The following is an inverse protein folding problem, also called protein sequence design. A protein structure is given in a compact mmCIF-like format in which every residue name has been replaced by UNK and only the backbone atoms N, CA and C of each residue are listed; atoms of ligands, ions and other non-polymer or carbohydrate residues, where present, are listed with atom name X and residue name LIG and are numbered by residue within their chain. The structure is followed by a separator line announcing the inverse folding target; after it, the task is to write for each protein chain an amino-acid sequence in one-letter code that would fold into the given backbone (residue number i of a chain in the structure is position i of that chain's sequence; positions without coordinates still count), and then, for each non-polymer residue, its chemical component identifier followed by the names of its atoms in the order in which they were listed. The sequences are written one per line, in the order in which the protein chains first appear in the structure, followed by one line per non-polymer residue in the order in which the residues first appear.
data_IF_614430056512
#
_entry.id   IF_614430056512
#
_cell.length_a   1.000
_cell.length_b   1.000
_cell.length_c   1.000
_cell.angle_alpha   90.00
_cell.angle_beta   90.00
_cell.angle_gamma   90.00
#
_symmetry.space_group_name_H-M   'P 1'
#
loop_
_entity.id
_entity.type
_entity.pdbx_description
1 polymer ?
#
# COMPACT_ATOMS: atom_id res chain seq x y z
N UNK A 1 -22.42 10.01 -9.23
CA UNK A 1 -22.38 11.54 -9.64
C UNK A 1 -22.43 11.90 -8.01
N UNK A 2 -21.30 12.76 -7.50
CA UNK A 2 -21.29 12.88 -6.26
C UNK A 2 -22.39 14.15 -5.83
N UNK A 3 -22.95 13.82 -5.15
CA UNK A 3 -24.04 15.08 -4.18
C UNK A 3 -22.98 16.45 -4.01
N UNK A 4 -23.66 17.56 -4.63
CA UNK A 4 -23.00 18.64 -4.60
C UNK A 4 -22.24 18.83 -3.01
N UNK A 5 -23.01 18.03 -2.02
CA UNK A 5 -23.21 18.44 -0.60
C UNK A 5 -21.79 17.34 -0.06
N UNK A 6 -21.32 16.54 -0.97
CA UNK A 6 -20.22 15.30 -0.54
C UNK A 6 -18.73 16.25 -0.83
N UNK A 7 -19.34 16.74 -2.42
CA UNK A 7 -18.16 17.56 -2.93
C UNK A 7 -17.47 18.53 -1.88
N UNK A 8 -18.67 19.31 -1.51
CA UNK A 8 -17.75 20.44 -0.62
C UNK A 8 -17.22 19.79 0.49
N UNK A 9 -17.73 18.62 1.12
CA UNK A 9 -17.37 17.74 2.79
C UNK A 9 -15.94 17.38 2.26
N UNK A 10 -15.81 16.82 1.22
CA UNK A 10 -14.49 16.46 0.96
C UNK A 10 -13.43 17.36 0.64
N UNK A 11 -14.03 18.19 -0.09
CA UNK A 11 -13.30 19.36 -0.51
C UNK A 11 -12.43 20.19 1.07
N UNK A 12 -13.24 20.11 2.30
CA UNK A 12 -13.10 20.37 3.53
C UNK A 12 -12.24 19.56 4.32
N UNK A 13 -11.96 18.39 4.04
CA UNK A 13 -11.13 17.37 4.29
C UNK A 13 -9.97 17.60 3.69
N UNK A 14 -9.78 17.55 2.30
CA UNK A 14 -8.31 18.47 1.59
C UNK A 14 -7.68 19.37 1.96
N UNK A 15 -8.57 20.45 1.94
CA UNK A 15 -8.07 21.61 2.73
C UNK A 15 -7.07 21.04 3.73
N UNK A 16 -7.74 20.53 5.25
CA UNK A 16 -7.13 20.52 6.34
C UNK A 16 -6.22 19.28 6.35
N UNK A 17 -6.45 18.32 5.32
CA UNK A 17 -5.18 17.40 5.02
C UNK A 17 -4.13 18.40 4.39
N UNK A 18 -4.05 18.96 3.78
CA UNK A 18 -3.06 20.09 3.20
C UNK A 18 -2.11 21.03 4.19
N UNK A 19 -2.88 21.05 5.45
CA UNK A 19 -1.83 21.96 6.30
C UNK A 19 -1.73 21.19 7.08
N UNK A 20 -2.33 19.44 7.54
CA UNK A 20 -1.33 19.10 8.03
C UNK A 20 0.04 18.12 7.59
N UNK A 21 0.26 17.89 6.20
CA UNK A 21 1.19 17.79 5.31
C UNK A 21 2.12 18.95 5.31
N UNK A 22 1.87 20.53 5.49
CA UNK A 22 2.43 21.30 5.59
C UNK A 22 3.28 21.44 7.13
N UNK A 23 2.07 21.00 7.86
CA UNK A 23 2.70 21.38 8.89
C UNK A 23 4.01 19.77 9.19
N UNK A 24 4.28 18.78 8.82
CA UNK A 24 4.23 17.93 9.04
C UNK A 24 5.83 18.27 8.40
N UNK A 25 5.98 18.42 7.35
CA UNK A 25 6.67 19.05 6.18
C UNK A 25 7.65 19.91 6.92
N UNK A 26 6.94 21.01 7.34
CA UNK A 26 7.94 22.07 8.73
C UNK A 26 8.87 21.94 9.76
N UNK A 27 8.01 20.36 10.63
CA UNK A 27 8.56 19.86 11.64
C UNK A 27 9.38 19.45 11.24
N UNK A 28 9.81 18.04 9.89
CA UNK A 28 10.87 17.26 10.01
C UNK A 28 11.97 18.54 9.57
N UNK A 29 12.13 19.45 8.41
CA UNK A 29 12.62 20.51 8.11
C UNK A 29 13.24 21.05 9.78
N UNK A 30 11.95 21.44 10.88
CA UNK A 30 12.51 21.91 11.97
C UNK A 30 13.91 20.85 12.12
N UNK A 31 13.12 19.21 12.41
CA UNK A 31 14.48 18.27 13.48
C UNK A 31 15.58 18.18 12.64
N UNK A 32 15.82 18.25 11.60
CA UNK A 32 16.89 18.29 10.22
C UNK A 32 17.59 19.42 10.87
N UNK A 33 17.48 20.61 11.22
CA UNK A 33 18.13 21.71 11.48
C UNK A 33 18.58 21.66 12.92
N UNK A 34 17.90 21.13 13.86
CA UNK A 34 18.40 20.92 15.23
C UNK A 34 19.63 19.44 15.18
N UNK A 35 19.40 18.60 14.09
CA UNK A 35 20.37 17.74 14.26
C UNK A 35 21.40 18.18 13.66
N UNK A 36 21.67 19.16 12.81
CA UNK A 36 22.63 20.04 12.12
C UNK A 36 23.40 20.98 13.58
N UNK A 37 22.18 21.56 14.41
CA UNK A 37 22.66 22.19 15.05
C UNK A 37 21.84 22.11 16.29
N UNK A 38 22.36 21.61 16.96
CA UNK A 38 21.20 20.96 18.55
C UNK A 38 21.26 22.47 19.46
N UNK A 39 21.68 23.66 18.95
CA UNK A 39 21.36 24.88 19.46
C UNK A 39 20.24 25.48 18.53
N UNK A 40 19.93 25.29 17.64
CA UNK A 40 19.22 25.80 16.95
C UNK A 40 17.51 26.27 17.27
N UNK A 41 16.85 27.71 17.34
CA UNK A 41 16.02 28.03 17.96
C UNK A 41 14.27 26.91 17.66
N UNK A 42 14.74 26.18 16.66
CA UNK A 42 13.52 25.55 16.39
C UNK A 42 13.29 24.33 16.92
N UNK A 43 14.03 24.16 18.04
CA UNK A 43 14.28 23.03 18.86
C UNK A 43 12.97 23.16 20.11
N UNK A 44 12.87 24.68 20.26
CA UNK A 44 11.78 25.05 21.20
C UNK A 44 10.26 25.46 20.53
N UNK A 45 10.35 25.13 19.06
CA UNK A 45 8.62 24.87 18.35
C UNK A 45 7.86 24.10 18.07
N UNK A 46 8.98 22.68 17.90
CA UNK A 46 8.59 21.29 17.69
C UNK A 46 7.35 21.36 18.58
N UNK A 47 7.65 20.33 19.97
CA UNK A 47 6.62 20.41 20.78
C UNK A 47 4.88 21.04 20.52
N UNK A 48 5.21 22.52 20.07
CA UNK A 48 3.77 22.78 20.13
C UNK A 48 3.08 23.04 18.54
N UNK A 49 4.27 22.25 17.45
CA UNK A 49 3.56 21.92 16.35
C UNK A 49 3.41 20.39 15.95
N UNK A 50 3.89 19.56 16.99
CA UNK A 50 3.28 18.53 17.38
C UNK A 50 1.97 18.33 18.23
N UNK A 51 1.44 19.04 18.89
CA UNK A 51 0.16 19.87 19.41
C UNK A 51 -0.82 20.29 18.13
N UNK A 52 -0.28 20.76 17.55
CA UNK A 52 -1.25 21.31 16.56
C UNK A 52 -1.26 20.35 15.20
N UNK A 53 -0.31 18.95 14.70
CA UNK A 53 -0.51 17.99 13.82
C UNK A 53 -1.73 17.35 14.64
N UNK A 54 -1.44 17.21 15.87
CA UNK A 54 -2.04 16.23 16.44
C UNK A 54 -3.87 16.53 16.72
N UNK A 55 -4.20 18.02 16.90
CA UNK A 55 -5.43 18.51 16.54
C UNK A 55 -5.80 18.58 15.09
N UNK A 56 -4.63 18.53 14.24
CA UNK A 56 -5.17 18.59 12.62
C UNK A 56 -5.85 17.09 12.53
N UNK A 57 -4.86 16.04 12.92
CA UNK A 57 -4.88 14.89 12.52
C UNK A 57 -6.72 14.53 13.35
N UNK A 58 -7.04 14.64 14.91
CA UNK A 58 -8.47 14.87 15.11
C UNK A 58 -9.65 15.32 14.27
N UNK A 59 -8.79 16.54 13.93
CA UNK A 59 -10.47 17.24 12.79
C UNK A 59 -10.23 16.35 11.97
N UNK A 60 -9.46 16.07 10.97
CA UNK A 60 -9.71 15.03 9.45
C UNK A 60 -10.21 13.58 10.01
N UNK A 61 -10.33 13.37 11.34
CA UNK A 61 -10.58 11.76 11.67
C UNK A 61 -12.20 12.08 11.59
N UNK A 62 -12.32 12.95 12.66
CA UNK A 62 -13.98 13.06 13.06
C UNK A 62 -14.90 13.69 11.48
N UNK A 63 -13.74 14.11 10.97
CA UNK A 63 -14.90 14.77 9.29
C UNK A 63 -15.33 13.49 8.39
N UNK A 64 -13.82 12.55 8.45
CA UNK A 64 -14.09 11.49 8.05
C UNK A 64 -15.56 10.48 8.14
N UNK A 65 -15.37 10.35 9.68
CA UNK A 65 -16.06 9.54 10.82
C UNK A 65 -17.52 9.89 10.33
N UNK A 66 -17.83 11.33 10.19
CA UNK A 66 -19.01 11.33 10.30
C UNK A 66 -19.05 11.42 8.65
N UNK A 67 -18.66 11.35 7.72
CA UNK A 67 -18.76 11.09 6.47
C UNK A 67 -19.56 9.68 5.95
N UNK A 68 -18.62 9.21 6.64
CA UNK A 68 -19.03 7.36 6.85
C UNK A 68 -20.27 7.37 7.13
N UNK A 69 -20.75 8.01 8.18
CA UNK A 69 -22.42 8.02 8.26
C UNK A 69 -23.25 8.11 7.41
N UNK A 70 -22.97 8.73 6.25
CA UNK A 70 -23.57 9.19 5.47
C UNK A 70 -24.50 8.08 4.65
N UNK A 71 -25.72 7.52 4.28
CA UNK A 71 -26.41 6.31 3.71
C UNK A 71 -25.79 6.57 1.77
N UNK A 72 -25.47 7.68 1.14
CA UNK A 72 -25.55 8.57 -0.13
C UNK A 72 -24.24 8.14 -0.78
N UNK A 73 -23.32 7.72 -0.08
CA UNK A 73 -22.08 7.98 -0.37
C UNK A 73 -21.91 6.82 -1.37
N UNK A 74 -20.76 6.79 -2.61
CA UNK A 74 -20.42 6.16 -3.81
C UNK A 74 -19.03 5.36 -3.22
N UNK A 75 -18.89 3.99 -3.37
CA UNK A 75 -18.27 3.18 -3.28
C UNK A 75 -16.56 3.80 -3.10
N UNK A 76 -16.34 4.70 -4.31
CA UNK A 76 -15.06 5.53 -4.39
C UNK A 76 -14.83 6.56 -3.70
N UNK A 77 -15.79 7.11 -2.79
CA UNK A 77 -15.63 8.28 -1.93
C UNK A 77 -15.36 7.55 -0.12
N UNK A 78 -15.81 6.52 -0.36
CA UNK A 78 -15.89 5.51 1.01
C UNK A 78 -14.45 5.64 1.23
N UNK A 79 -13.85 4.63 0.02
CA UNK A 79 -12.53 4.75 -0.46
C UNK A 79 -11.72 5.50 -0.31
N UNK A 80 -11.78 6.37 -0.58
CA UNK A 80 -11.15 7.80 -0.44
C UNK A 80 -11.30 8.20 0.96
N UNK A 81 -12.09 8.17 1.38
CA UNK A 81 -11.95 8.53 2.99
C UNK A 81 -11.16 7.58 3.48
N UNK A 82 -11.54 6.32 3.42
CA UNK A 82 -10.19 5.19 4.35
C UNK A 82 -9.13 5.52 3.92
N UNK A 83 -8.31 5.89 2.66
CA UNK A 83 -7.34 6.45 2.52
C UNK A 83 -6.87 7.65 2.94
N UNK A 84 -7.31 8.45 3.03
CA UNK A 84 -7.47 9.74 3.66
C UNK A 84 -7.15 9.59 5.13
N UNK A 85 -8.16 8.60 6.05
CA UNK A 85 -8.18 8.44 7.30
C UNK A 85 -6.74 7.76 7.66
N UNK A 86 -6.00 6.48 6.34
CA UNK A 86 -5.12 5.83 6.87
C UNK A 86 -3.41 7.39 6.69
N UNK A 87 -3.99 7.76 5.97
CA UNK A 87 -2.84 8.74 5.63
C UNK A 87 -2.52 9.93 6.61
N UNK A 88 -3.90 10.22 7.27
CA UNK A 88 -3.52 11.26 8.47
C UNK A 88 -2.80 10.42 9.29
N UNK A 89 -2.97 9.49 9.43
CA UNK A 89 -2.55 8.62 10.74
C UNK A 89 -0.90 8.39 10.63
N UNK A 90 -0.58 7.91 9.52
CA UNK A 90 0.63 8.01 9.24
C UNK A 90 1.26 9.23 9.04
N UNK A 91 0.68 10.17 8.92
CA UNK A 91 1.53 12.21 8.43
C UNK A 91 1.91 12.03 9.99
N UNK A 92 1.23 12.20 10.82
CA UNK A 92 0.92 12.12 12.28
C UNK A 92 2.35 10.94 13.11
N UNK A 93 2.34 9.59 12.51
CA UNK A 93 3.77 9.01 12.74
C UNK A 93 4.85 9.46 12.81
N UNK A 94 5.12 10.54 11.29
CA UNK A 94 6.65 10.67 10.90
C UNK A 94 6.05 12.05 11.65
N UNK A 95 5.66 13.11 12.05
CA UNK A 95 5.96 14.19 12.92
C UNK A 95 6.70 13.65 14.16
N UNK A 96 5.61 12.50 14.84
CA UNK A 96 6.02 11.89 16.17
C UNK A 96 7.67 11.15 16.01
N UNK A 97 8.10 10.35 15.23
CA UNK A 97 9.75 10.61 14.73
C UNK A 97 10.45 11.72 14.82
N UNK A 98 10.06 12.77 13.97
CA UNK A 98 11.08 13.86 14.26
C UNK A 98 10.62 14.86 16.01
N UNK A 99 9.59 14.38 16.48
CA UNK A 99 10.29 14.81 17.78
C UNK A 99 11.03 13.54 18.45
N UNK A 100 10.78 12.46 18.30
CA UNK A 100 11.52 11.36 19.13
C UNK A 100 12.75 11.55 18.89
N UNK A 101 13.71 11.69 17.32
CA UNK A 101 14.43 11.98 17.12
C UNK A 101 15.58 12.64 17.70
N UNK A 102 14.62 14.49 18.61
CA UNK A 102 15.22 15.46 18.91
C UNK A 102 15.38 14.71 20.25
N UNK A 103 14.40 14.08 20.83
CA UNK A 103 14.17 13.47 22.01
C UNK A 103 15.50 12.41 22.50
N UNK A 104 16.16 12.25 21.15
CA UNK A 104 17.48 10.72 21.11
C UNK A 104 18.66 12.05 21.63
N UNK A 105 18.70 13.32 21.04
CA UNK A 105 19.81 13.88 21.26
C UNK A 105 20.39 14.36 22.71
N UNK A 106 19.65 14.65 23.22
CA UNK A 106 19.91 14.41 24.46
C UNK A 106 20.58 13.46 25.27
N UNK A 107 20.89 12.55 24.74
CA UNK A 107 21.47 11.07 24.85
C UNK A 107 23.03 11.16 24.74
N UNK A 108 23.17 12.43 23.63
CA UNK A 108 24.68 12.13 22.63
C UNK A 108 25.79 13.39 23.50
N UNK A 109 26.74 12.83 24.17
CA UNK A 109 27.53 13.67 24.90
C UNK A 109 28.42 14.06 23.45
N UNK A 110 29.28 13.89 22.83
CA UNK A 110 29.77 14.31 21.88
C UNK A 110 28.90 14.45 20.35
N UNK A 111 28.22 15.82 20.47
CA UNK A 111 27.63 16.41 19.13
C UNK A 111 28.47 16.13 17.72
N UNK A 112 29.66 15.88 17.70
CA UNK A 112 30.01 16.03 16.32
C UNK A 112 29.99 14.42 15.70
N UNK A 113 29.47 13.38 16.33
CA UNK A 113 29.12 12.13 16.22
C UNK A 113 27.83 12.03 15.17
N UNK A 114 26.68 13.36 15.44
CA UNK A 114 25.68 13.46 14.41
C UNK A 114 26.40 13.52 12.92
N UNK A 115 27.58 14.60 12.22
CA UNK A 115 27.95 14.93 11.34
C UNK A 115 28.29 13.79 10.54
N UNK A 116 28.72 12.86 11.40
CA UNK A 116 29.97 11.56 10.52
C UNK A 116 28.61 10.92 9.63
N UNK A 117 27.22 10.60 9.72
CA UNK A 117 26.65 9.85 9.08
C UNK A 117 25.82 10.55 8.21
N UNK A 118 25.81 11.56 7.99
CA UNK A 118 25.00 12.43 6.22
C UNK A 118 23.38 11.88 6.45
N UNK A 119 22.64 13.34 7.66
CA UNK A 119 21.33 12.87 7.29
C UNK A 119 20.33 13.59 6.46
N UNK A 120 21.26 14.51 5.26
CA UNK A 120 20.31 14.81 4.36
C UNK A 120 19.99 14.48 3.28
N UNK A 121 20.36 13.16 2.82
CA UNK A 121 19.62 12.25 1.87
C UNK A 121 18.51 11.41 2.52
N UNK A 122 18.22 11.25 3.67
CA UNK A 122 17.02 11.09 4.41
C UNK A 122 16.69 11.67 4.35
N UNK A 123 16.43 13.31 4.34
CA UNK A 123 15.35 14.14 4.62
C UNK A 123 15.01 14.72 3.23
N UNK A 124 16.11 14.88 2.55
CA UNK A 124 15.48 14.82 0.92
C UNK A 124 14.41 14.22 0.45
N UNK A 125 14.74 12.65 0.86
CA UNK A 125 13.98 11.80 0.33
C UNK A 125 12.43 11.76 1.12
N UNK A 126 12.47 12.08 2.56
CA UNK A 126 11.42 12.04 2.89
C UNK A 126 10.21 13.65 2.51
N UNK A 127 11.17 14.62 2.39
CA UNK A 127 10.63 15.99 1.72
C UNK A 127 9.88 15.61 0.79
N UNK A 128 10.75 15.27 0.02
CA UNK A 128 10.52 15.04 -1.63
C UNK A 128 9.16 14.64 -1.83
N UNK A 129 9.30 13.18 -1.31
CA UNK A 129 7.46 12.37 -1.21
C UNK A 129 6.68 12.68 -0.27
N UNK A 130 6.58 13.87 0.91
CA UNK A 130 5.55 14.25 1.01
C UNK A 130 4.81 15.68 0.79
N UNK A 131 5.47 16.09 -0.33
CA UNK A 131 4.93 17.24 -1.44
C UNK A 131 4.50 16.56 -2.85
N UNK A 132 4.36 15.05 -2.63
CA UNK A 132 3.04 14.47 -3.87
C UNK A 132 2.00 14.08 -3.20
N UNK A 133 2.06 13.77 -2.06
CA UNK A 133 1.18 12.88 -1.10
C UNK A 133 -0.60 13.43 -1.76
N UNK A 134 -1.07 15.25 -1.32
CA UNK A 134 -1.74 15.25 -1.48
C UNK A 134 -2.20 14.94 -3.11
N UNK A 135 -1.97 14.93 -3.99
CA UNK A 135 -1.94 14.70 -5.64
C UNK A 135 -2.03 13.34 -5.97
N UNK A 136 -1.36 13.03 -4.98
CA UNK A 136 -1.42 11.22 -5.35
C UNK A 136 -2.88 10.80 -5.20
N UNK A 137 -2.94 10.89 -3.78
CA UNK A 137 -4.74 11.01 -2.50
C UNK A 137 -5.71 10.97 -3.85
N UNK A 138 -5.76 12.60 -3.64
CA UNK A 138 -7.11 13.40 -4.19
C UNK A 138 -7.30 13.77 -5.03
N UNK A 139 -5.97 13.36 -6.55
CA UNK A 139 -6.36 13.29 -8.02
C UNK A 139 -6.36 11.76 -8.36
N UNK A 140 -6.43 10.74 -7.43
CA UNK A 140 -5.82 9.23 -7.71
C UNK A 140 -4.92 9.20 -8.78
N UNK A 141 -3.79 9.52 -8.44
CA UNK A 141 -2.55 9.34 -9.50
C UNK A 141 -1.72 8.34 -8.82
N UNK A 142 -2.01 7.22 -10.17
CA UNK A 142 -1.27 6.06 -9.93
C UNK A 142 0.18 5.98 -9.72
N UNK A 143 0.74 7.06 -10.66
CA UNK A 143 2.02 7.13 -10.86
C UNK A 143 2.77 7.96 -9.78
N UNK A 144 2.10 8.86 -8.76
CA UNK A 144 2.44 9.78 -7.63
C UNK A 144 2.44 8.03 -6.50
N UNK A 145 1.14 7.77 -6.54
CA UNK A 145 1.08 6.35 -5.49
C UNK A 145 2.26 5.55 -5.10
N UNK A 146 2.36 5.03 -6.58
CA UNK A 146 3.65 4.34 -6.72
C UNK A 146 5.60 5.00 -6.41
N UNK A 147 5.01 6.24 -6.37
CA UNK A 147 6.20 7.00 -6.32
C UNK A 147 6.76 7.11 -4.70
N UNK A 148 5.16 6.94 -4.35
CA UNK A 148 5.44 7.20 -2.01
C UNK A 148 5.91 5.75 -1.75
N UNK A 149 5.24 4.67 -2.98
CA UNK A 149 5.67 3.27 -2.18
C UNK A 149 7.07 3.03 -2.31
N UNK A 150 7.64 3.94 -3.56
CA UNK A 150 9.25 3.82 -3.62
C UNK A 150 10.12 4.16 -2.91
N UNK A 151 9.82 5.56 -2.03
CA UNK A 151 10.50 6.27 -1.34
C UNK A 151 11.11 5.55 0.22
N UNK A 152 9.86 4.22 0.25
CA UNK A 152 10.64 2.97 1.77
C UNK A 152 11.73 2.40 0.84
N UNK A 153 11.84 1.99 -0.26
CA UNK A 153 13.10 1.41 -0.84
C UNK A 153 14.39 2.16 -0.52
N UNK A 154 14.56 3.54 -1.00
CA UNK A 154 15.67 4.25 -1.38
C UNK A 154 15.86 4.85 0.58
N UNK A 155 15.19 4.89 1.34
CA UNK A 155 15.27 5.30 2.52
C UNK A 155 15.99 4.12 3.68
N UNK A 156 15.64 2.31 3.12
CA UNK A 156 16.02 1.76 3.74
C UNK A 156 17.39 0.90 3.16
N UNK A 157 17.66 1.53 2.02
CA UNK A 157 19.13 1.98 1.44
C UNK A 157 20.25 2.65 2.30
N UNK A 158 19.98 3.59 2.02
CA UNK A 158 19.93 4.69 3.20
C UNK A 158 20.80 4.35 4.86
N UNK A 159 19.41 3.66 5.43
CA UNK A 159 19.82 3.58 6.55
C UNK A 159 20.54 2.13 6.67
N UNK A 160 20.47 1.03 5.59
CA UNK A 160 21.85 0.11 5.43
C UNK A 160 22.81 0.30 5.23
N UNK A 161 23.27 1.38 4.50
CA UNK A 161 24.47 1.87 4.53
C UNK A 161 24.83 2.82 5.74
N UNK A 162 24.38 2.92 6.43
CA UNK A 162 24.23 4.14 8.01
C UNK A 162 24.61 3.14 9.02
N UNK A 163 23.56 1.96 9.26
CA UNK A 163 23.43 0.68 9.97
C UNK A 163 25.23 -0.11 9.86
N UNK A 164 25.89 -0.44 8.43
CA UNK A 164 26.61 -1.26 8.58
C UNK A 164 27.95 -0.01 8.71
N UNK A 165 27.95 1.07 8.88
CA UNK A 165 29.10 2.01 9.22
C UNK A 165 29.68 2.21 10.77
N UNK A 166 28.17 1.94 11.44
CA UNK A 166 27.72 2.30 12.88
C UNK A 166 28.31 1.11 13.44
N UNK A 167 28.28 -0.26 12.72
CA UNK A 167 28.45 -1.48 13.21
C UNK A 167 29.81 -1.75 13.34
N UNK A 168 30.34 -1.09 12.12
CA UNK A 168 32.20 -1.19 12.09
C UNK A 168 32.42 0.13 13.11
N UNK A 169 32.26 1.27 13.49
CA UNK A 169 32.78 2.09 14.14
C UNK A 169 32.57 1.57 16.08
N UNK A 170 31.82 0.63 16.39
CA UNK A 170 31.37 -0.27 17.61
C UNK A 170 32.07 -1.34 17.53
N UNK A 171 32.55 -1.62 16.43
CA UNK A 171 33.36 -2.43 16.52
C UNK A 171 34.72 -2.68 16.81
N UNK A 172 35.22 -1.50 16.19
CA UNK A 172 36.84 -0.69 16.64
C UNK A 172 36.46 -0.12 18.28
N UNK A 173 35.82 -0.12 19.06
CA UNK A 173 35.31 0.98 20.64
C UNK A 173 35.04 2.14 20.72
N UNK A 174 34.46 2.19 19.21
CA UNK A 174 34.32 4.34 19.49
C UNK A 174 33.03 4.36 19.94
N UNK A 175 32.95 5.43 20.85
CA UNK A 175 31.82 5.93 21.41
C UNK A 175 30.34 5.06 21.23
N UNK A 176 30.47 4.09 22.05
CA UNK A 176 29.37 3.11 22.04
C UNK A 176 28.14 3.81 22.09
N UNK A 177 27.88 4.74 23.46
CA UNK A 177 26.77 5.39 23.99
C UNK A 177 26.33 5.98 22.38
N UNK A 178 27.07 7.55 22.24
CA UNK A 178 26.73 8.31 21.03
C UNK A 178 26.69 7.43 19.65
N UNK A 179 26.71 6.54 19.79
CA UNK A 179 27.02 5.36 17.98
C UNK A 179 25.87 4.53 17.98
N UNK A 180 25.17 3.78 19.57
CA UNK A 180 23.90 3.34 19.61
C UNK A 180 22.51 4.75 19.68
N UNK A 181 22.72 6.06 20.02
CA UNK A 181 22.13 6.91 20.10
C UNK A 181 21.61 7.19 18.94
N UNK A 182 22.52 7.51 17.84
CA UNK A 182 22.52 7.61 16.51
C UNK A 182 21.73 6.68 15.70
N UNK A 183 22.32 5.42 16.24
CA UNK A 183 21.39 4.37 15.37
C UNK A 183 19.98 4.48 15.34
N UNK A 184 19.51 4.65 16.65
CA UNK A 184 17.96 5.07 16.82
C UNK A 184 17.48 6.09 16.28
N UNK A 185 18.35 7.13 16.02
CA UNK A 185 17.84 8.41 15.29
C UNK A 185 17.60 7.91 13.54
N UNK A 186 18.60 7.17 13.32
CA UNK A 186 18.36 6.96 11.65
C UNK A 186 17.24 5.85 12.03
N UNK A 187 17.34 4.97 12.49
CA UNK A 187 15.70 3.71 12.48
C UNK A 187 14.55 5.39 12.85
N UNK A 188 14.21 6.19 13.32
CA UNK A 188 13.05 6.96 13.22
C UNK A 188 13.18 7.81 11.72
N UNK A 189 14.21 7.86 10.84
CA UNK A 189 13.97 8.14 9.29
C UNK A 189 13.82 6.87 9.00
N UNK A 190 14.11 5.63 8.99
CA UNK A 190 13.74 4.32 7.95
C UNK A 190 11.96 4.01 8.31
N UNK A 191 11.60 4.31 9.87
CA UNK A 191 10.27 4.25 10.31
C UNK A 191 9.49 5.62 9.45
N UNK A 192 9.90 6.09 8.91
CA UNK A 192 9.29 7.81 8.25
C UNK A 192 8.80 6.83 6.85
N UNK A 193 10.15 6.13 6.18
CA UNK A 193 9.79 5.54 5.07
C UNK A 193 8.96 4.57 5.10
N UNK A 194 8.87 3.76 6.17
CA UNK A 194 7.70 2.88 6.51
C UNK A 194 6.43 3.35 6.61
N UNK A 195 5.94 4.42 6.77
CA UNK A 195 5.00 5.12 6.83
C UNK A 195 4.21 5.80 5.33
N UNK A 196 5.28 6.31 4.61
CA UNK A 196 5.59 6.89 3.59
C UNK A 196 4.86 5.72 2.39
N UNK A 197 5.16 4.90 2.79
CA UNK A 197 5.38 3.70 2.26
C UNK A 197 3.11 2.87 2.30
N UNK A 198 3.22 2.93 3.60
CA UNK A 198 1.28 3.03 4.39
C UNK A 198 0.50 3.77 3.39
N UNK A 199 1.21 4.82 3.15
CA UNK A 199 0.42 6.19 2.33
C UNK A 199 0.24 5.81 0.75
N UNK A 200 1.52 5.39 0.32
CA UNK A 200 1.01 5.07 -1.21
C UNK A 200 0.38 3.79 -1.45
N UNK A 201 0.39 2.85 -0.52
CA UNK A 201 -0.73 1.70 -0.72
C UNK A 201 -2.06 2.22 -0.12
N UNK A 202 -2.12 3.34 0.71
CA UNK A 202 -3.58 3.67 0.79
C UNK A 202 -3.90 4.60 -0.60
N UNK A 203 -3.39 4.81 -1.13
CA UNK A 203 -3.50 6.08 -2.39
C UNK A 203 -3.71 5.22 -3.85
N UNK A 204 -3.15 3.85 -3.75
CA UNK A 204 -3.52 2.54 -4.67
C UNK A 204 -4.78 2.04 -4.17
N UNK A 205 -4.94 1.61 -2.72
CA UNK A 205 -6.49 1.47 -2.47
C UNK A 205 -7.50 2.67 -2.95
N UNK A 206 -7.06 3.87 -2.93
CA UNK A 206 -8.00 4.95 -2.93
C UNK A 206 -8.75 5.14 -4.69
N UNK A 207 -7.67 4.26 -5.18
CA UNK A 207 -7.42 4.37 -6.85
C UNK A 207 -8.34 3.12 -7.40
N UNK A 208 -7.66 1.69 -6.97
CA UNK A 208 -7.79 0.58 -7.38
C UNK A 208 -9.19 0.36 -6.50
N UNK A 209 -9.48 0.72 -5.29
CA UNK A 209 -11.09 0.33 -4.84
C UNK A 209 -10.34 -1.17 -4.03
N UNK A 210 -9.51 -1.92 -4.06
CA UNK A 210 -9.25 -3.10 -2.78
C UNK A 210 -7.87 -2.31 -2.52
N UNK A 211 -7.62 -3.51 -1.00
CA UNK A 211 -6.18 -3.22 -0.71
C UNK A 211 -4.97 -3.91 -0.79
N UNK A 212 -4.19 -3.67 -2.06
CA UNK A 212 -3.14 -4.05 -2.89
C UNK A 212 -1.90 -3.10 -1.81
N UNK A 213 -0.59 -4.24 -1.48
CA UNK A 213 0.42 -3.89 -1.41
C UNK A 213 1.23 -3.50 -2.56
N UNK A 214 2.03 -2.58 -2.65
CA UNK A 214 2.60 -2.24 -3.84
C UNK A 214 3.29 -3.68 -4.35
N UNK A 215 4.09 -4.50 -3.62
CA UNK A 215 4.71 -5.83 -4.39
C UNK A 215 3.59 -6.22 -5.38
N UNK A 216 2.30 -6.35 -4.41
CA UNK A 216 0.90 -7.41 -5.17
C UNK A 216 0.79 -6.70 -6.57
N UNK A 217 0.63 -5.57 -6.19
CA UNK A 217 0.24 -4.40 -7.71
C UNK A 217 1.21 -4.37 -8.41
N UNK A 218 2.76 -4.56 -8.61
CA UNK A 218 3.36 -4.79 -9.26
C UNK A 218 3.51 -5.96 -10.10
N UNK A 219 3.15 -7.01 -9.10
CA UNK A 219 3.13 -8.49 -9.58
C UNK A 219 2.11 -8.72 -10.52
N UNK A 220 0.51 -7.59 -10.36
CA UNK A 220 -0.19 -7.86 -10.94
C UNK A 220 -0.25 -7.33 -12.36
N UNK A 221 0.52 -6.40 -12.38
CA UNK A 221 0.65 -5.32 -13.81
C UNK A 221 1.74 -6.32 -14.46
N UNK A 222 2.97 -7.07 -14.11
CA UNK A 222 3.37 -7.60 -14.96
C UNK A 222 3.40 -8.97 -15.26
N UNK A 223 1.90 -9.53 -13.98
CA UNK A 223 1.47 -11.07 -14.98
C UNK A 223 0.55 -10.34 -16.23
N UNK A 224 -0.20 -9.20 -16.32
CA UNK A 224 -0.84 -8.24 -17.35
C UNK A 224 -0.02 -8.11 -18.01
N UNK A 225 0.80 -7.05 -18.33
CA UNK A 225 1.60 -6.86 -19.22
C UNK A 225 2.60 -8.06 -20.17
N UNK A 226 2.28 -9.10 -19.60
CA UNK A 226 3.19 -10.44 -20.31
C UNK A 226 2.32 -11.46 -20.66
N UNK A 227 0.86 -10.96 -20.62
CA UNK A 227 -0.32 -11.79 -20.90
C UNK A 227 -0.85 -11.53 -22.36
N UNK A 228 -1.53 -11.99 -23.21
CA UNK A 228 -2.78 -12.03 -24.22
C UNK A 228 -3.58 -10.91 -23.94
N UNK A 229 -3.85 -10.56 -22.57
CA UNK A 229 -5.26 -9.64 -22.05
C UNK A 229 -4.76 -8.07 -21.81
N UNK A 230 -5.45 -7.48 -23.00
CA UNK A 230 -5.78 -5.92 -23.36
C UNK A 230 -6.51 -5.44 -22.23
N UNK A 231 -5.80 -5.31 -21.04
CA UNK A 231 -6.50 -4.26 -19.68
C UNK A 231 -5.68 -2.88 -19.60
N UNK A 232 -5.77 -1.86 -19.23
CA UNK A 232 -5.58 -0.76 -18.94
C UNK A 232 -5.58 -0.52 -17.19
N UNK A 233 -4.46 -0.73 -16.53
CA UNK A 233 -4.04 -0.80 -15.03
C UNK A 233 -4.50 0.41 -14.75
N UNK A 234 -5.06 1.30 -15.59
CA UNK A 234 -5.40 2.96 -14.68
C UNK A 234 -7.11 2.53 -14.93
N UNK A 235 -7.59 1.67 -15.57
CA UNK A 235 -8.88 2.08 -15.80
C UNK A 235 -9.24 0.26 -15.02
N UNK A 236 -9.30 -0.47 -14.45
CA UNK A 236 -9.15 -1.47 -13.52
C UNK A 236 -9.72 -1.52 -12.04
N UNK A 237 -11.22 -2.41 -11.99
CA UNK A 237 -11.72 -2.53 -10.90
C UNK A 237 -10.92 -3.83 -10.68
N UNK A 238 -10.47 -3.99 -9.42
CA UNK A 238 -9.73 -4.82 -8.86
C UNK A 238 -10.74 -5.35 -7.46
N UNK A 239 -11.42 -6.90 -7.33
CA UNK A 239 -12.12 -7.11 -6.03
C UNK A 239 -11.30 -8.36 -5.76
N UNK A 240 -11.44 -7.83 -4.72
CA UNK A 240 -10.51 -8.98 -3.66
C UNK A 240 -12.07 -10.04 -3.18
N UNK A 241 -11.66 -11.62 -3.96
CA UNK A 241 -12.11 -12.84 -3.02
C UNK A 241 -11.51 -13.00 -1.97
N UNK A 242 -10.94 -12.32 -0.83
CA UNK A 242 -10.43 -12.61 0.41
C UNK A 242 -9.61 -13.45 0.60
N UNK A 243 -8.76 -13.37 1.87
CA UNK A 243 -7.21 -14.03 2.17
C UNK A 243 -8.07 -15.48 2.13
N UNK A 244 -7.23 -16.43 1.25
CA UNK A 244 -7.79 -17.72 1.28
C UNK A 244 -6.85 -18.52 3.00
N UNK A 245 -7.56 -19.67 3.24
CA UNK A 245 -6.54 -19.91 4.96
C UNK A 245 -5.24 -20.74 4.31
N UNK A 246 -4.95 -20.37 3.10
CA UNK A 246 -3.66 -21.48 2.48
C UNK A 246 -2.39 -19.58 2.75
N UNK A 247 -3.10 -18.26 2.92
CA UNK A 247 -2.33 -17.16 2.68
C UNK A 247 -2.13 -17.03 1.64
N UNK A 248 -2.88 -17.16 0.03
CA UNK A 248 -2.97 -16.82 -0.94
C UNK A 248 -3.84 -16.13 -1.40
N UNK A 249 -3.55 -14.91 -1.99
CA UNK A 249 -4.28 -13.47 -2.21
C UNK A 249 -5.25 -14.40 -4.06
N UNK A 250 -6.46 -13.83 -3.70
CA UNK A 250 -7.59 -13.97 -4.80
C UNK A 250 -7.63 -12.54 -5.10
N UNK A 251 -7.82 -12.28 -6.32
CA UNK A 251 -8.88 -10.86 -7.28
C UNK A 251 -9.09 -11.11 -8.57
N UNK A 252 -10.39 -10.59 -8.59
CA UNK A 252 -11.20 -10.37 -9.97
C UNK A 252 -10.54 -9.18 -10.89
N UNK A 253 -9.44 -9.12 -12.00
CA UNK A 253 -9.42 -7.89 -12.17
C UNK A 253 -10.48 -7.89 -13.63
N UNK A 254 -11.22 -6.65 -13.17
CA UNK A 254 -12.53 -6.11 -14.48
C UNK A 254 -11.75 -5.54 -15.50
N UNK A 255 -12.38 -5.38 -16.45
CA UNK A 255 -11.79 -3.93 -17.71
C UNK A 255 -12.92 -3.20 -17.03
N UNK A 256 -12.68 -1.47 -16.79
CA UNK A 256 -13.69 -0.58 -16.68
C UNK A 256 -14.32 -0.51 -17.84
N UNK A 257 -14.74 0.36 -17.89
CA UNK A 257 -16.16 0.94 -19.05
C UNK A 257 -14.84 0.70 -20.68
N UNK A 258 -14.19 0.42 -20.51
CA UNK A 258 -13.55 0.37 -22.49
C UNK A 258 -14.01 -1.38 -22.56
N UNK A 259 -14.32 -2.14 -22.22
CA UNK A 259 -14.61 -3.61 -22.01
C UNK A 259 -13.68 -4.80 -22.31
N UNK A 260 -13.30 -5.53 -22.13
CA UNK A 260 -12.48 -6.16 -21.76
C UNK A 260 -12.60 -7.99 -21.31
N UNK A 261 -12.09 -8.64 -21.19
CA UNK A 261 -11.99 -10.25 -20.51
C UNK A 261 -11.67 -9.65 -18.88
N UNK A 262 -12.67 -10.06 -18.25
CA UNK A 262 -12.29 -10.13 -16.62
C UNK A 262 -11.19 -11.37 -16.54
N UNK A 263 -10.03 -11.02 -15.63
CA UNK A 263 -9.44 -12.46 -14.99
C UNK A 263 -9.50 -12.57 -13.79
N UNK A 264 -8.95 -13.59 -12.95
CA UNK A 264 -8.45 -14.24 -12.18
C UNK A 264 -7.01 -13.85 -11.68
N UNK A 265 -6.81 -12.70 -10.99
CA UNK A 265 -5.42 -12.83 -10.48
C UNK A 265 -5.40 -13.65 -8.99
N UNK A 266 -4.05 -14.26 -8.79
CA UNK A 266 -3.79 -15.15 -8.03
C UNK A 266 -2.46 -14.83 -7.28
N UNK A 267 -1.90 -14.51 -6.40
CA UNK A 267 -0.72 -14.85 -6.00
C UNK A 267 -0.47 -15.56 -4.46
N UNK A 268 0.37 -16.19 -4.27
CA UNK A 268 0.76 -16.77 -2.95
C UNK A 268 2.06 -17.68 -2.86
N UNK A 269 2.36 -18.41 -1.99
CA UNK A 269 4.26 -19.31 -2.03
C UNK A 269 4.09 -20.01 -3.11
N UNK A 270 5.37 -19.38 -3.69
CA UNK A 270 5.66 -20.19 -5.50
C UNK A 270 5.41 -21.93 -5.13
N UNK A 271 5.74 -22.35 -4.30
CA UNK A 271 5.34 -23.82 -4.96
C UNK A 271 3.71 -24.13 -4.69
N UNK A 272 2.99 -23.22 -3.85
CA UNK A 272 1.56 -23.95 -4.29
C UNK A 272 0.91 -23.39 -5.04
N UNK A 273 1.55 -22.32 -5.73
CA UNK A 273 0.81 -21.52 -6.98
C UNK A 273 1.37 -22.34 -8.44
N UNK A 274 2.58 -23.34 -7.87
CA UNK A 274 2.95 -23.99 -9.05
C UNK A 274 2.62 -25.20 -9.26
N UNK A 275 2.44 -25.86 -8.21
CA UNK A 275 1.68 -27.02 -7.96
C UNK A 275 -0.14 -26.88 -8.61
N UNK A 276 -0.84 -25.81 -8.44
CA UNK A 276 -1.87 -25.37 -8.97
C UNK A 276 -2.29 -25.01 -10.48
N UNK A 277 -1.09 -24.15 -10.95
CA UNK A 277 -0.75 -24.28 -12.30
C UNK A 277 -0.85 -25.68 -13.13
N UNK A 278 0.03 -26.61 -12.49
CA UNK A 278 0.66 -27.99 -12.75
C UNK A 278 -0.37 -28.83 -12.84
N UNK A 279 -1.34 -28.78 -11.93
CA UNK A 279 -2.46 -29.41 -11.81
C UNK A 279 -4.00 -29.06 -13.12
N UNK A 280 -3.86 -27.51 -13.38
CA UNK A 280 -4.42 -26.93 -14.21
C UNK A 280 -4.07 -27.59 -15.49
N UNK A 281 -2.90 -27.52 -15.78
CA UNK A 281 -2.21 -27.77 -17.03
C UNK A 281 -2.63 -29.20 -17.19
N UNK A 282 -2.53 -30.02 -16.11
CA UNK A 282 -2.29 -31.44 -16.63
C UNK A 282 -4.20 -31.72 -16.50
N UNK A 283 -4.95 -31.00 -16.36
CA UNK A 283 -6.56 -31.18 -16.67
C UNK A 283 -6.63 -30.57 -17.83
N UNK A 284 -6.22 -29.84 -18.72
CA UNK A 284 -6.26 -29.54 -19.90
C UNK A 284 -5.98 -30.38 -20.90
N UNK A 285 -4.55 -31.05 -20.00
CA UNK A 285 -4.30 -32.38 -21.33
C UNK A 285 -4.97 -33.69 -21.10
N UNK A 286 -5.72 -33.67 -19.96
CA UNK A 286 -6.43 -34.71 -19.77
C UNK A 286 -8.41 -34.45 -20.55
N UNK A 287 -8.41 -33.39 -20.59
CA UNK A 287 -9.68 -33.02 -20.57
C UNK A 287 -9.93 -31.27 -21.30
N UNK A 288 -9.45 -30.92 -22.37
CA UNK A 288 -9.35 -29.57 -23.21
C UNK A 288 -10.80 -28.67 -23.10
N UNK A 289 -10.39 -27.44 -22.42
CA UNK A 289 -11.53 -27.17 -22.45
C UNK A 289 -11.73 -27.18 -20.99
N UNK A 290 -11.96 -27.64 -20.41
CA UNK A 290 -12.51 -28.37 -18.92
C UNK A 290 -11.90 -27.01 -17.59
N UNK A 291 -10.52 -26.98 -17.45
CA UNK A 291 -10.07 -26.04 -16.87
C UNK A 291 -10.31 -24.46 -16.98
N UNK A 292 -9.71 -23.88 -16.24
CA UNK A 292 -9.53 -22.34 -16.51
C UNK A 292 -8.43 -22.51 -17.19
N UNK A 293 -8.74 -21.53 -18.52
CA UNK A 293 -7.32 -20.85 -19.41
C UNK A 293 -6.06 -20.03 -18.35
N UNK A 294 -5.07 -20.61 -18.42
CA UNK A 294 -4.20 -19.77 -17.57
C UNK A 294 -3.08 -19.32 -18.74
N UNK A 295 -3.29 -17.36 -18.05
CA UNK A 295 -3.03 -16.49 -19.27
C UNK A 295 -1.64 -16.33 -18.97
N UNK A 296 -1.10 -16.33 -17.64
CA UNK A 296 0.49 -16.27 -17.48
C UNK A 296 0.66 -16.71 -16.41
N UNK A 297 1.94 -16.86 -15.56
CA UNK A 297 2.59 -17.54 -14.42
C UNK A 297 3.77 -16.58 -14.48
N UNK A 298 4.63 -16.02 -12.92
CA UNK A 298 5.37 -15.40 -12.71
C UNK A 298 5.95 -15.61 -11.37
N UNK A 299 7.24 -15.72 -11.23
CA UNK A 299 8.22 -16.65 -10.33
C UNK A 299 8.85 -15.29 -9.89
N UNK A 300 8.86 -14.96 -8.51
CA UNK A 300 9.14 -13.65 -7.64
C UNK A 300 9.86 -14.70 -6.87
N UNK A 301 10.06 -15.18 -6.31
CA UNK A 301 11.06 -16.16 -5.79
C UNK A 301 10.26 -16.79 -4.28
N UNK A 302 10.00 -15.92 -3.52
CA UNK A 302 9.79 -16.25 -2.39
C UNK A 302 7.84 -16.85 -2.07
N UNK A 303 7.72 -16.08 -3.45
CA UNK A 303 5.64 -15.83 -3.83
C UNK A 303 6.13 -15.61 -5.62
N UNK A 304 4.90 -16.32 -6.23
CA UNK A 304 4.50 -16.47 -7.81
C UNK A 304 2.99 -15.88 -7.78
N UNK A 305 3.18 -15.47 -9.04
CA UNK A 305 1.54 -14.90 -9.66
C UNK A 305 0.99 -15.43 -10.42
N UNK A 306 -0.30 -16.07 -10.45
CA UNK A 306 -0.68 -16.85 -12.04
C UNK A 306 -2.33 -15.84 -12.11
N UNK A 307 -2.34 -15.34 -13.38
CA UNK A 307 -2.93 -15.42 -14.65
C UNK A 307 -3.83 -16.24 -15.18
N UNK A 308 -5.50 -16.23 -14.29
CA UNK A 308 -6.48 -17.08 -14.68
C UNK A 308 -7.46 -16.60 -15.53
N UNK A 309 -8.31 -17.41 -16.75
CA UNK A 309 -9.71 -17.19 -16.91
C UNK A 309 -10.41 -16.69 -15.88
N UNK A 310 -11.56 -15.81 -16.39
CA UNK A 310 -12.83 -15.80 -15.53
C UNK A 310 -13.76 -16.79 -16.01
N UNK A 311 -14.25 -17.35 -15.54
CA UNK A 311 -15.45 -18.49 -15.63
C UNK A 311 -16.49 -18.11 -15.29
N UNK A 312 -17.47 -16.93 -16.40
CA UNK A 312 -18.56 -16.84 -16.10
C UNK A 312 -19.89 -17.34 -15.43
N UNK A 313 -20.60 -17.18 -14.61
CA UNK A 313 -21.45 -17.89 -14.23
C UNK A 313 -21.64 -18.41 -12.85
N UNK A 314 -22.78 -19.10 -12.22
CA UNK A 314 -23.02 -19.12 -11.09
C UNK A 314 -22.41 -20.50 -10.64
N UNK A 315 -21.63 -20.69 -9.59
CA UNK A 315 -21.33 -22.36 -9.28
C UNK A 315 -22.04 -22.83 -9.16
N UNK A 316 -21.96 -24.25 -9.48
CA UNK A 316 -23.22 -25.39 -9.15
C UNK A 316 -23.67 -25.13 -7.60
N UNK A 317 -23.46 -24.99 -7.00
CA UNK A 317 -23.74 -24.88 -5.16
C UNK A 317 -24.83 -23.69 -5.00
N UNK A 318 -24.62 -22.41 -5.80
CA UNK A 318 -25.29 -21.77 -5.46
C UNK A 318 -26.64 -21.47 -6.45
N UNK A 319 -26.52 -22.54 -8.11
CA UNK A 319 -27.17 -22.95 -8.61
C UNK A 319 -28.95 -23.56 -7.90
N UNK A 320 -28.22 -24.60 -6.69
CA UNK A 320 -28.88 -25.59 -6.64
C UNK A 320 -29.24 -24.94 -4.94
N UNK A 321 -28.94 -23.64 -4.57
CA UNK A 321 -29.44 -22.82 -3.97
C UNK A 321 -30.92 -22.20 -3.90
N UNK A 322 -30.30 -21.10 -5.20
CA UNK A 322 -31.37 -20.12 -5.50
C UNK A 322 -31.99 -19.98 -7.21
N UNK A 323 -31.52 -21.03 -7.90
CA UNK A 323 -32.27 -21.41 -9.29
C UNK A 323 -33.32 -22.26 -9.12
N UNK A 324 -34.07 -21.92 -10.52
CA UNK A 324 -35.38 -22.79 -10.97
C UNK A 324 -34.88 -24.05 -10.59
N UNK A 325 -36.23 -24.88 -10.23
CA UNK A 325 -36.00 -26.62 -10.76
C UNK A 325 -35.02 -26.95 -12.39
N UNK A 326 -35.54 -26.34 -13.19
CA UNK A 326 -35.19 -26.94 -14.71
C UNK A 326 -33.59 -26.47 -14.62
N UNK A 327 -33.31 -25.41 -13.83
CA UNK A 327 -31.76 -24.81 -14.08
C UNK A 327 -31.10 -25.91 -12.81
N UNK A 328 -31.47 -26.43 -12.03
CA UNK A 328 -30.79 -27.35 -11.01
C UNK A 328 -31.22 -28.62 -11.70
N UNK A 329 -32.14 -28.70 -12.86
CA UNK A 329 -31.78 -30.42 -13.14
C UNK A 329 -31.19 -30.54 -14.11
N UNK A 330 -30.67 -29.34 -15.42
CA UNK A 330 -29.70 -29.35 -16.56
C UNK A 330 -28.45 -28.93 -15.74
N UNK A 331 -28.01 -28.47 -14.75
CA UNK A 331 -26.72 -28.13 -13.61
C UNK A 331 -26.46 -29.62 -13.26
N UNK A 332 -27.05 -30.08 -12.90
CA UNK A 332 -27.12 -31.57 -12.25
C UNK A 332 -26.74 -32.48 -13.42
N UNK A 333 -27.86 -32.49 -14.12
CA UNK A 333 -27.03 -33.88 -15.72
C UNK A 333 -25.68 -33.58 -16.53
N UNK A 334 -25.81 -32.18 -16.70
CA UNK A 334 -23.96 -31.80 -16.83
C UNK A 334 -23.12 -32.20 -16.17
N UNK A 335 -23.07 -31.88 -15.14
CA UNK A 335 -22.10 -32.33 -13.79
C UNK A 335 -22.22 -34.34 -13.71
N UNK A 336 -22.86 -35.17 -13.39
CA UNK A 336 -22.86 -36.49 -13.95
C UNK A 336 -21.92 -36.07 -15.12
N UNK A 337 -22.89 -35.89 -16.24
CA UNK A 337 -22.33 -35.95 -17.74
C UNK A 337 -20.33 -36.13 -17.58
N UNK A 338 -20.31 -34.61 -17.31
CA UNK A 338 -18.71 -34.34 -16.88
C UNK A 338 -17.96 -35.45 -16.34
N UNK A 339 -18.69 -35.64 -14.89
CA UNK A 339 -17.87 -36.75 -14.10
C UNK A 339 -17.76 -38.01 -15.24
N UNK A 340 -18.45 -38.77 -15.63
CA UNK A 340 -18.94 -40.12 -15.77
C UNK A 340 -17.82 -40.12 -17.12
N UNK A 341 -17.23 -39.14 -17.77
CA UNK A 341 -16.94 -38.71 -18.69
C UNK A 341 -14.63 -38.46 -18.14
N UNK A 342 -15.48 -38.03 -17.64
CA UNK A 342 -13.53 -37.77 -17.07
C UNK A 342 -13.04 -39.33 -15.95
N UNK A 343 -13.81 -39.76 -14.87
CA UNK A 343 -13.73 -41.24 -14.36
C UNK A 343 -14.39 -42.22 -14.81
#
# INVERSE_FOLDING_TARGET
MTTSSEAIAVAGIRENFKFLALEVTKLLEDTQRVLLDPQDEARSKLAARDDYIDNLKSMIENKCFRLLTSEDLDEGTINLIRAINTATNNLERIADFGVNIIGQIKYVVDHEILHRFDCDPFFKAILGTLGVIEDALFRRNMSLALQLCRAELEIDELYDAVFRRIMVDLRNGDAPEDLVTTLFIYRYLERAGDSLLNIGEAAIFATVGEKLKVSEFQALEESLASSEVELDLHDVDYQGIWETRSGARIGMVHPGEGGGRSVVFKEGRTKKVLEEKQALELWEQLEPGLPPRIYGYHDHGPKASLLLEYLQGKTFQRLMLDADARLCTTAYMLVIETISRVW
#
